data_IF_838198567589
#
_entry.id   IF_838198567589
#
_cell.length_a   1.000
_cell.length_b   1.000
_cell.length_c   1.000
_cell.angle_alpha   90.00
_cell.angle_beta   90.00
_cell.angle_gamma   90.00
#
_symmetry.space_group_name_H-M   'P 1'
#
loop_
_entity.id
_entity.type
_entity.pdbx_description
1 polymer ?
#
# COMPACT_ATOMS: atom_id res chain seq x y z
N UNK A 1 -72.67 -73.60 -14.13
CA UNK A 1 -72.68 -72.09 -14.14
C UNK A 1 -71.36 -71.45 -13.66
N UNK A 2 -70.26 -71.20 -14.17
CA UNK A 2 -69.10 -70.80 -12.89
C UNK A 2 -68.74 -69.40 -13.90
N UNK A 3 -68.82 -68.64 -12.90
CA UNK A 3 -68.39 -67.23 -11.98
C UNK A 3 -67.08 -67.27 -12.12
N UNK A 4 -66.07 -66.78 -13.05
CA UNK A 4 -64.36 -66.54 -12.67
C UNK A 4 -64.43 -65.24 -12.37
N UNK A 5 -63.62 -65.22 -11.03
CA UNK A 5 -63.48 -63.74 -10.29
C UNK A 5 -62.04 -63.75 -10.77
N UNK A 6 -61.20 -63.07 -11.83
CA UNK A 6 -59.91 -62.22 -11.55
C UNK A 6 -59.82 -61.24 -10.92
N UNK A 7 -58.50 -61.68 -10.18
CA UNK A 7 -57.90 -60.80 -8.94
C UNK A 7 -56.64 -59.70 -9.63
N UNK A 8 -57.10 -58.51 -9.54
CA UNK A 8 -55.53 -57.54 -10.33
C UNK A 8 -54.93 -57.19 -8.82
N UNK A 9 -53.76 -57.67 -9.20
CA UNK A 9 -52.31 -57.48 -8.44
C UNK A 9 -52.37 -56.18 -8.54
N UNK A 10 -52.36 -54.85 -7.84
CA UNK A 10 -51.69 -53.86 -8.21
C UNK A 10 -50.22 -53.85 -7.88
N UNK A 11 -49.16 -53.49 -8.61
CA UNK A 11 -47.45 -53.05 -8.39
C UNK A 11 -47.56 -52.17 -7.72
N UNK A 12 -47.39 -51.78 -6.49
CA UNK A 12 -46.63 -50.22 -6.13
C UNK A 12 -45.26 -50.31 -6.08
N UNK A 13 -44.94 -48.98 -7.60
CA UNK A 13 -43.38 -49.20 -7.52
C UNK A 13 -43.10 -48.03 -6.31
N UNK A 14 -41.84 -48.41 -5.75
CA UNK A 14 -41.85 -47.31 -4.90
C UNK A 14 -40.14 -46.58 -5.84
N UNK A 15 -40.43 -45.68 -5.81
CA UNK A 15 -39.40 -43.98 -6.86
C UNK A 15 -38.74 -43.70 -5.99
N UNK A 16 -37.10 -44.30 -5.87
CA UNK A 16 -36.19 -43.79 -4.75
C UNK A 16 -35.67 -42.69 -5.51
N UNK A 17 -35.87 -41.38 -5.03
CA UNK A 17 -35.84 -39.77 -5.62
C UNK A 17 -34.31 -39.90 -4.77
N UNK A 18 -33.24 -40.27 -5.74
CA UNK A 18 -31.45 -40.42 -4.74
C UNK A 18 -31.38 -39.07 -5.03
N UNK A 19 -31.32 -38.07 -3.66
CA UNK A 19 -30.74 -36.40 -3.91
C UNK A 19 -29.17 -36.72 -3.56
N UNK A 20 -28.88 -36.45 -4.86
CA UNK A 20 -27.15 -35.83 -5.10
C UNK A 20 -26.95 -34.52 -4.13
N UNK A 21 -26.21 -34.84 -2.94
CA UNK A 21 -25.74 -33.55 -2.14
C UNK A 21 -24.39 -33.25 -2.92
N UNK A 22 -24.50 -32.53 -3.62
CA UNK A 22 -23.15 -32.09 -4.52
C UNK A 22 -22.24 -31.68 -3.07
N UNK A 23 -21.64 -31.87 -2.59
CA UNK A 23 -20.65 -31.39 -1.52
C UNK A 23 -19.18 -30.20 -2.20
N UNK A 24 -19.83 -29.25 -2.44
CA UNK A 24 -19.13 -27.79 -2.63
C UNK A 24 -17.97 -28.00 -1.93
N UNK A 25 -16.60 -28.88 -2.01
CA UNK A 25 -15.63 -27.93 -1.64
C UNK A 25 -14.86 -26.70 -1.98
N UNK A 26 -14.78 -25.73 -1.06
CA UNK A 26 -13.98 -24.27 -1.07
C UNK A 26 -13.04 -24.72 -1.91
N UNK A 27 -12.99 -23.96 -3.55
CA UNK A 27 -11.68 -24.17 -4.09
C UNK A 27 -10.87 -23.22 -3.14
N UNK A 28 -9.88 -23.64 -2.79
CA UNK A 28 -8.97 -22.61 -1.94
C UNK A 28 -7.98 -22.38 -2.96
N UNK A 29 -8.23 -20.78 -2.98
CA UNK A 29 -7.49 -19.72 -4.17
C UNK A 29 -6.12 -19.63 -3.65
N UNK A 30 -5.31 -19.70 -4.75
CA UNK A 30 -3.88 -19.37 -3.99
C UNK A 30 -3.20 -18.39 -3.13
N UNK A 31 -2.98 -17.85 -2.27
CA UNK A 31 -2.68 -17.15 -1.41
C UNK A 31 -2.54 -15.85 -2.07
N UNK A 32 -2.85 -14.56 -1.52
CA UNK A 32 -2.23 -13.33 -2.50
C UNK A 32 -1.09 -12.81 -1.84
N UNK A 33 -0.02 -12.98 -3.07
CA UNK A 33 1.33 -12.45 -2.64
C UNK A 33 1.56 -11.01 -2.55
N UNK A 34 2.00 -10.34 -1.39
CA UNK A 34 2.29 -8.80 -1.41
C UNK A 34 4.06 -9.13 -1.07
N UNK A 35 4.56 -8.13 -1.67
CA UNK A 35 6.00 -7.87 -1.53
C UNK A 35 6.14 -6.36 -0.75
N UNK A 36 7.09 -6.58 -0.33
CA UNK A 36 7.59 -5.24 0.72
C UNK A 36 8.99 -5.53 0.26
N UNK A 37 9.44 -4.15 -0.16
CA UNK A 37 10.91 -3.65 -0.80
C UNK A 37 11.06 -2.80 0.68
N UNK A 38 11.89 -2.49 1.46
CA UNK A 38 12.38 -1.95 2.59
C UNK A 38 13.32 -1.10 1.59
N UNK A 39 14.22 -0.01 2.11
CA UNK A 39 14.81 0.73 1.75
C UNK A 39 16.29 0.81 2.48
N UNK A 40 17.49 0.82 2.77
CA UNK A 40 18.44 0.93 3.12
C UNK A 40 18.56 1.84 3.85
N UNK A 41 19.19 1.08 5.47
CA UNK A 41 19.72 2.09 6.92
C UNK A 41 19.64 3.52 6.16
N UNK A 42 19.06 4.50 6.63
CA UNK A 42 19.29 6.04 6.75
C UNK A 42 18.48 6.40 8.13
N UNK A 43 18.91 7.97 7.46
CA UNK A 43 18.85 9.01 8.74
C UNK A 43 18.91 8.54 10.20
N UNK A 44 18.74 9.51 11.31
CA UNK A 44 19.16 9.14 12.38
C UNK A 44 18.49 7.99 13.11
N UNK A 45 18.32 7.24 14.28
CA UNK A 45 17.55 6.25 14.45
C UNK A 45 16.23 6.92 14.98
N UNK A 46 15.03 5.88 14.68
CA UNK A 46 13.85 5.79 14.85
C UNK A 46 12.87 6.54 13.71
N UNK A 47 13.83 7.38 12.87
CA UNK A 47 13.53 7.97 11.13
C UNK A 47 13.68 6.89 10.42
N UNK A 48 13.06 6.74 9.55
CA UNK A 48 13.24 5.94 8.35
C UNK A 48 13.52 4.19 8.44
N UNK A 49 13.28 3.99 9.57
CA UNK A 49 13.11 2.29 10.06
C UNK A 49 12.40 2.21 8.66
N UNK A 50 12.76 1.83 7.27
CA UNK A 50 11.92 1.10 6.40
C UNK A 50 11.85 -0.76 6.87
N UNK A 51 12.84 -1.37 6.74
CA UNK A 51 13.05 -2.55 7.51
C UNK A 51 11.98 -2.83 8.93
N UNK A 52 12.30 -2.33 9.99
CA UNK A 52 11.32 -2.34 10.70
C UNK A 52 10.21 -2.37 10.35
N UNK A 53 9.79 -1.28 10.31
CA UNK A 53 7.78 -0.87 9.13
C UNK A 53 7.36 -2.06 8.37
N UNK A 54 8.00 -2.78 7.42
CA UNK A 54 8.16 -3.69 6.62
C UNK A 54 7.67 -5.54 7.00
N UNK A 55 8.94 -5.01 8.33
CA UNK A 55 8.45 -6.19 9.07
C UNK A 55 7.25 -6.42 10.18
N UNK A 56 6.96 -5.21 10.93
CA UNK A 56 5.86 -4.77 11.84
C UNK A 56 4.43 -5.49 10.60
N UNK A 57 4.98 -4.51 9.47
CA UNK A 57 3.34 -4.76 8.19
C UNK A 57 3.19 -6.17 7.98
N UNK A 58 4.19 -6.85 7.92
CA UNK A 58 4.46 -8.83 7.54
C UNK A 58 4.15 -9.41 9.01
N UNK A 59 4.17 -8.95 10.11
CA UNK A 59 3.50 -9.14 11.19
C UNK A 59 2.27 -9.14 11.60
N UNK A 60 1.62 -7.98 11.19
CA UNK A 60 -0.09 -7.47 11.50
C UNK A 60 -0.84 -8.33 10.37
N UNK A 61 -0.36 -8.66 9.11
CA UNK A 61 -0.63 -9.23 8.13
C UNK A 61 -0.96 -10.58 8.35
N UNK A 62 -0.14 -11.21 9.14
CA UNK A 62 0.24 -12.48 9.62
C UNK A 62 -1.09 -13.97 9.67
N UNK A 63 -1.81 -12.85 10.16
CA UNK A 63 -3.78 -13.49 10.96
C UNK A 63 -4.79 -13.86 9.57
N UNK A 64 -4.08 -12.70 8.79
CA UNK A 64 -5.26 -12.40 7.49
C UNK A 64 -5.44 -13.82 6.11
N UNK A 65 -6.07 -14.77 6.29
CA UNK A 65 -6.24 -15.76 5.70
C UNK A 65 -6.21 -15.33 3.72
N UNK A 66 -5.40 -16.32 3.08
CA UNK A 66 -5.10 -15.87 1.82
C UNK A 66 -3.95 -15.09 1.38
N UNK A 67 -3.31 -14.31 2.24
CA UNK A 67 -2.46 -13.61 2.68
C UNK A 67 -0.89 -14.04 2.66
N UNK A 68 0.29 -14.04 1.92
CA UNK A 68 1.52 -14.10 2.34
C UNK A 68 2.61 -12.83 1.74
N UNK A 69 2.99 -12.72 2.87
CA UNK A 69 3.73 -11.31 2.92
C UNK A 69 4.78 -11.35 3.06
N UNK A 70 5.74 -11.19 1.88
CA UNK A 70 7.57 -11.16 2.05
C UNK A 70 8.34 -9.71 1.61
N UNK A 71 9.15 -9.66 2.96
CA UNK A 71 9.94 -8.58 2.80
C UNK A 71 11.55 -8.97 2.63
N UNK A 72 11.94 -7.72 1.61
CA UNK A 72 13.31 -7.69 0.67
C UNK A 72 13.74 -6.43 1.50
N UNK A 73 14.98 -6.31 2.05
CA UNK A 73 15.52 -4.95 2.90
C UNK A 73 16.68 -4.74 1.90
N UNK A 74 17.46 -4.01 2.20
CA UNK A 74 18.27 -3.19 1.59
C UNK A 74 17.95 -2.68 0.13
N UNK A 75 16.67 -2.33 -0.07
CA UNK A 75 16.08 -1.69 -1.15
C UNK A 75 15.77 -2.00 -2.69
N UNK A 76 15.75 -3.57 -2.93
CA UNK A 76 15.52 -3.99 -4.06
C UNK A 76 15.78 -5.85 -3.68
N UNK A 77 14.92 -6.87 -3.94
CA UNK A 77 15.09 -8.28 -4.03
C UNK A 77 16.77 -8.40 -4.98
N UNK A 78 17.42 -8.89 -4.02
CA UNK A 78 19.01 -9.17 -4.63
C UNK A 78 19.11 -10.87 -3.98
N UNK A 79 20.15 -11.18 -4.87
CA UNK A 79 21.16 -12.77 -4.73
C UNK A 79 22.60 -12.57 -4.66
N UNK A 80 23.39 -13.28 -4.00
CA UNK A 80 24.91 -13.25 -4.65
C UNK A 80 24.77 -13.89 -5.95
N UNK A 81 25.59 -13.01 -6.83
CA UNK A 81 26.22 -14.30 -8.08
C UNK A 81 27.73 -13.77 -8.27
N UNK A 82 28.58 -14.74 -8.16
CA UNK A 82 30.09 -14.10 -8.64
C UNK A 82 30.53 -13.47 -7.76
N UNK A 83 30.42 -13.18 -5.99
CA UNK A 83 31.03 -12.99 -4.96
C UNK A 83 30.15 -11.24 -5.17
N UNK A 84 29.67 -11.08 -6.15
CA UNK A 84 29.35 -9.43 -6.08
C UNK A 84 27.16 -9.77 -5.99
N UNK A 85 26.36 -8.74 -5.08
CA UNK A 85 25.33 -8.70 -4.86
C UNK A 85 24.52 -8.42 -6.14
N UNK A 86 23.63 -8.40 -6.83
CA UNK A 86 23.13 -8.47 -8.16
C UNK A 86 21.01 -8.25 -7.79
N UNK A 87 20.61 -7.80 -8.94
CA UNK A 87 19.15 -7.43 -8.76
C UNK A 87 18.77 -8.96 -8.79
N UNK A 88 17.74 -9.56 -8.28
CA UNK A 88 16.73 -10.59 -8.32
C UNK A 88 15.62 -10.31 -9.00
N UNK A 89 15.10 -10.09 -9.91
CA UNK A 89 13.62 -9.16 -10.46
C UNK A 89 12.91 -10.72 -10.31
N UNK A 90 13.31 -11.81 -10.61
CA UNK A 90 12.62 -12.96 -10.69
C UNK A 90 11.71 -13.23 -9.20
N UNK A 91 12.27 -12.81 -8.00
CA UNK A 91 12.18 -12.76 -6.93
C UNK A 91 10.59 -11.68 -6.83
N UNK A 92 10.21 -10.74 -7.86
CA UNK A 92 9.06 -10.08 -7.75
C UNK A 92 8.09 -10.80 -8.95
N UNK A 93 8.34 -11.93 -9.71
CA UNK A 93 6.99 -12.73 -10.25
C UNK A 93 6.10 -13.59 -9.23
N UNK A 94 4.97 -13.19 -9.99
CA UNK A 94 3.89 -13.79 -9.30
C UNK A 94 3.53 -12.93 -8.06
N UNK A 95 4.14 -11.78 -8.11
CA UNK A 95 3.58 -10.90 -7.00
C UNK A 95 2.13 -10.55 -7.19
N UNK A 96 1.54 -10.08 -6.39
CA UNK A 96 0.10 -9.11 -6.43
C UNK A 96 0.35 -7.78 -6.27
N UNK A 97 0.86 -7.58 -5.22
CA UNK A 97 1.41 -6.28 -4.96
C UNK A 97 2.62 -6.11 -4.48
N UNK A 98 3.10 -5.21 -4.75
CA UNK A 98 4.83 -4.72 -4.22
C UNK A 98 4.30 -3.45 -3.97
N UNK A 99 4.99 -2.79 -2.60
CA UNK A 99 5.20 -1.78 -2.01
C UNK A 99 6.84 -1.64 -1.89
N UNK A 100 7.17 -0.19 -2.29
CA UNK A 100 8.12 0.28 -2.15
C UNK A 100 8.61 1.48 -0.79
N UNK A 101 9.01 0.96 0.32
CA UNK A 101 8.95 2.01 1.72
C UNK A 101 10.48 2.20 1.93
N UNK A 102 10.94 3.58 1.16
CA UNK A 102 12.49 3.36 1.19
C UNK A 102 12.73 5.12 0.71
N UNK A 103 14.04 5.57 1.05
CA UNK A 103 14.59 6.50 0.33
C UNK A 103 14.28 7.10 -1.05
N UNK A 104 14.28 8.30 -1.38
CA UNK A 104 13.44 8.93 -2.28
C UNK A 104 14.42 9.58 -3.12
N UNK A 105 14.30 10.81 -4.19
CA UNK A 105 14.76 11.71 -5.00
C UNK A 105 15.72 10.75 -5.63
N UNK A 106 17.08 11.13 -6.42
CA UNK A 106 17.62 10.32 -6.95
C UNK A 106 18.44 8.72 -6.47
N UNK A 107 18.20 8.10 -5.25
CA UNK A 107 18.37 6.82 -4.97
C UNK A 107 17.14 6.14 -4.56
N UNK A 108 16.01 6.96 -5.44
CA UNK A 108 14.60 6.16 -5.08
C UNK A 108 14.96 4.37 -5.93
N UNK A 109 14.76 3.28 -5.40
CA UNK A 109 15.16 2.14 -5.79
C UNK A 109 14.17 1.57 -6.93
N UNK A 110 13.02 2.46 -7.02
CA UNK A 110 12.34 2.11 -8.18
C UNK A 110 13.00 2.63 -9.50
N UNK A 111 14.36 3.78 -9.74
CA UNK A 111 14.64 4.12 -11.15
C UNK A 111 16.17 4.14 -10.66
N UNK A 112 16.20 3.19 -10.19
CA UNK A 112 17.85 2.20 -10.58
C UNK A 112 18.00 1.30 -11.75
N UNK A 113 18.81 1.71 -12.25
CA UNK A 113 19.30 0.27 -13.50
C UNK A 113 17.63 0.08 -14.74
N UNK A 114 17.79 -0.89 -14.28
CA UNK A 114 16.34 -1.60 -15.75
C UNK A 114 14.80 -1.42 -15.00
N UNK A 115 15.02 -1.18 -13.16
CA UNK A 115 13.85 -1.52 -12.43
C UNK A 115 13.09 -0.52 -12.52
N UNK A 116 12.91 0.27 -13.20
CA UNK A 116 11.72 1.09 -13.70
C UNK A 116 10.83 0.77 -14.74
N UNK A 117 11.42 -0.44 -15.74
CA UNK A 117 11.54 -1.14 -16.87
C UNK A 117 10.50 -2.59 -16.11
N UNK A 118 11.20 -2.92 -15.49
CA UNK A 118 10.74 -4.01 -14.11
C UNK A 118 9.23 -3.76 -13.74
N UNK A 119 9.26 -2.35 -12.66
CA UNK A 119 7.69 -2.29 -12.49
C UNK A 119 7.02 -1.64 -13.54
N UNK A 120 6.72 -1.15 -14.70
CA UNK A 120 6.44 -0.93 -15.82
C UNK A 120 5.58 -2.30 -16.46
N UNK A 121 6.29 -3.44 -16.12
CA UNK A 121 5.66 -4.52 -16.86
C UNK A 121 5.34 -5.29 -15.50
N UNK A 122 5.03 -5.48 -13.95
CA UNK A 122 4.25 -5.60 -13.08
C UNK A 122 2.91 -4.85 -13.31
N UNK A 123 3.16 -3.27 -13.41
CA UNK A 123 2.01 -2.56 -13.58
C UNK A 123 0.96 -3.19 -14.76
N UNK A 124 1.64 -3.55 -16.18
CA UNK A 124 0.92 -3.97 -17.12
C UNK A 124 -0.04 -5.48 -16.67
N UNK A 125 0.68 -6.56 -16.03
CA UNK A 125 -0.07 -7.19 -15.64
C UNK A 125 -1.28 -7.12 -14.45
N UNK A 126 -1.52 -5.85 -13.85
CA UNK A 126 -1.93 -5.55 -12.89
C UNK A 126 -1.84 -5.42 -11.45
N UNK A 127 -0.59 -5.82 -11.77
CA UNK A 127 0.07 -5.94 -9.85
C UNK A 127 -0.03 -4.52 -8.98
N UNK A 128 -0.56 -4.45 -8.05
CA UNK A 128 -0.95 -3.39 -7.39
C UNK A 128 0.43 -3.11 -6.92
N UNK A 129 0.75 -0.96 -6.35
CA UNK A 129 1.98 -0.73 -7.03
C UNK A 129 1.64 0.20 -5.32
N UNK A 130 2.62 0.34 -4.56
CA UNK A 130 2.62 1.01 -3.44
C UNK A 130 3.74 2.01 -3.11
N UNK A 131 3.37 3.43 -2.47
CA UNK A 131 4.93 3.85 -2.27
C UNK A 131 4.72 5.02 -1.14
N UNK A 132 5.63 4.38 -0.05
CA UNK A 132 5.49 4.88 1.31
C UNK A 132 6.37 5.79 1.25
N UNK A 133 6.12 6.86 2.08
CA UNK A 133 6.77 8.30 3.00
C UNK A 133 7.81 8.87 1.70
N UNK A 134 9.29 8.88 2.10
CA UNK A 134 10.61 9.81 0.82
C UNK A 134 10.57 8.51 -0.41
N UNK A 135 9.49 7.11 -0.74
CA UNK A 135 9.40 6.52 -1.88
C UNK A 135 8.47 7.18 -2.67
N UNK A 136 7.93 8.04 -2.30
CA UNK A 136 7.21 8.84 -3.52
C UNK A 136 7.81 10.03 -3.81
N UNK A 137 9.12 10.10 -3.48
CA UNK A 137 9.65 11.19 -4.00
C UNK A 137 10.88 10.56 -5.45
N UNK A 138 10.62 11.79 -6.60
CA UNK A 138 11.60 10.90 -7.43
C UNK A 138 11.81 12.50 -8.51
N UNK A 139 13.33 12.35 -8.95
CA UNK A 139 13.27 13.54 -10.03
C UNK A 139 11.87 13.83 -11.25
N UNK A 140 12.03 14.72 -11.39
CA UNK A 140 10.76 14.98 -12.79
C UNK A 140 11.77 14.21 -14.08
N UNK A 141 10.60 14.76 -15.36
CA UNK A 141 10.78 13.94 -16.38
C UNK A 141 10.53 12.35 -16.34
N UNK A 142 11.61 11.41 -16.90
CA UNK A 142 11.09 9.96 -17.54
C UNK A 142 10.44 9.82 -15.41
N UNK A 143 11.09 9.69 -14.49
CA UNK A 143 10.61 9.41 -12.81
C UNK A 143 9.70 9.32 -12.96
N UNK A 144 9.34 11.01 -12.76
CA UNK A 144 8.04 11.90 -12.41
C UNK A 144 6.63 11.27 -13.05
N UNK A 145 7.09 10.91 -14.36
CA UNK A 145 6.38 10.32 -15.70
C UNK A 145 5.97 9.21 -15.47
N UNK A 146 7.00 8.28 -15.12
CA UNK A 146 6.37 7.04 -14.23
C UNK A 146 5.54 6.85 -12.73
N UNK A 147 6.10 7.46 -12.18
CA UNK A 147 5.24 7.71 -11.06
C UNK A 147 4.05 8.12 -11.32
N UNK A 148 3.41 8.92 -12.37
CA UNK A 148 2.21 9.58 -12.85
C UNK A 148 1.38 8.26 -13.13
N UNK A 149 1.81 7.61 -14.01
CA UNK A 149 1.29 5.96 -14.87
C UNK A 149 1.20 4.81 -13.54
N UNK A 150 2.00 5.21 -12.38
CA UNK A 150 1.79 3.88 -11.45
C UNK A 150 0.96 4.37 -10.34
N UNK A 151 1.13 5.21 -9.49
CA UNK A 151 0.38 5.65 -8.71
C UNK A 151 -0.34 7.17 -8.58
N UNK A 152 0.21 7.96 -9.86
CA UNK A 152 -0.95 9.12 -10.32
C UNK A 152 -0.38 10.42 -9.47
N UNK A 153 0.72 10.18 -9.00
CA UNK A 153 1.13 11.39 -8.22
C UNK A 153 2.64 11.22 -7.90
N UNK A 154 3.61 12.47 -7.39
CA UNK A 154 4.84 12.51 -6.77
C UNK A 154 5.32 13.20 -6.12
N UNK A 155 5.89 13.12 -5.34
CA UNK A 155 6.61 14.62 -4.74
C UNK A 155 7.95 15.02 -5.73
N UNK A 156 7.79 16.26 -6.25
CA UNK A 156 8.84 16.78 -6.38
C UNK A 156 9.81 17.68 -6.21
N UNK A 157 10.78 17.89 -5.84
CA UNK A 157 11.95 18.54 -5.18
C UNK A 157 11.44 19.92 -5.89
N UNK A 158 11.57 21.35 -4.89
CA UNK A 158 11.12 22.28 -5.27
C UNK A 158 10.02 22.46 -5.78
N UNK A 159 9.12 21.57 -5.88
CA UNK A 159 7.46 22.18 -5.82
C UNK A 159 6.60 21.69 -4.91
N UNK A 160 6.76 20.32 -3.94
CA UNK A 160 6.15 19.63 -3.55
C UNK A 160 7.18 20.12 -1.98
N UNK A 161 6.55 20.05 -0.85
CA UNK A 161 7.33 20.22 0.73
C UNK A 161 6.85 19.23 1.36
N UNK A 162 7.93 19.50 2.49
CA UNK A 162 7.74 18.16 3.47
C UNK A 162 8.20 18.75 4.70
N UNK A 163 7.42 19.81 5.31
CA UNK A 163 7.14 20.15 7.04
C UNK A 163 6.79 19.25 7.91
N UNK A 164 7.78 19.30 8.67
CA UNK A 164 6.90 18.61 10.41
C UNK A 164 5.85 19.20 11.10
N UNK A 165 4.61 18.51 10.76
CA UNK A 165 3.83 18.82 11.24
C UNK A 165 2.68 17.82 12.15
N UNK A 166 1.26 18.37 12.14
CA UNK A 166 0.50 17.25 12.78
C UNK A 166 -0.83 17.27 12.06
N UNK A 167 -1.25 17.14 11.05
CA UNK A 167 -2.45 17.22 10.38
C UNK A 167 -3.47 16.48 11.18
N UNK A 168 -4.75 16.75 11.26
CA UNK A 168 -5.85 16.63 11.13
C UNK A 168 -6.74 15.65 10.15
N UNK A 169 -6.65 14.51 10.54
CA UNK A 169 -7.48 13.65 9.45
C UNK A 169 -9.11 13.21 9.97
N UNK A 170 -9.86 13.96 10.02
CA UNK A 170 -11.17 14.66 10.47
C UNK A 170 -12.05 13.53 9.80
N UNK A 171 -11.86 13.43 8.18
CA UNK A 171 -12.76 13.17 7.53
C UNK A 171 -12.23 11.70 6.80
N UNK A 172 -12.93 11.54 6.54
CA UNK A 172 -12.34 10.23 6.03
C UNK A 172 -13.50 9.43 5.04
N UNK A 173 -12.73 9.29 3.57
CA UNK A 173 -13.61 9.03 2.55
C UNK A 173 -14.48 7.37 2.48
N UNK A 174 -15.12 7.26 2.48
CA UNK A 174 -16.10 6.40 2.37
C UNK A 174 -15.28 5.13 1.32
N UNK A 175 -14.54 4.44 1.34
CA UNK A 175 -13.43 3.60 0.64
C UNK A 175 -12.91 2.12 1.95
N UNK A 176 -12.66 1.38 1.06
CA UNK A 176 -12.16 -0.32 1.53
C UNK A 176 -10.69 -0.26 2.51
N UNK A 177 -10.30 1.18 1.97
CA UNK A 177 -9.13 1.26 2.94
C UNK A 177 -9.57 1.69 4.02
N UNK A 178 -10.64 3.10 4.23
CA UNK A 178 -10.94 3.45 5.57
C UNK A 178 -11.77 2.89 6.28
N UNK A 179 -12.06 1.66 5.76
CA UNK A 179 -12.89 0.41 6.85
C UNK A 179 -12.10 0.64 8.51
N UNK A 180 -13.17 0.56 9.26
CA UNK A 180 -12.57 0.73 10.91
C UNK A 180 -11.15 1.76 11.35
N UNK A 181 -11.18 2.58 10.41
CA UNK A 181 -9.91 3.82 10.90
C UNK A 181 -10.95 4.91 11.22
N UNK A 182 -10.49 5.23 12.85
CA UNK A 182 -11.41 6.51 13.30
C UNK A 182 -10.29 8.08 13.09
N UNK A 183 -10.89 8.99 12.94
CA UNK A 183 -10.20 10.44 12.76
C UNK A 183 -8.72 10.20 13.90
N UNK A 184 -7.60 10.97 13.01
CA UNK A 184 -5.83 10.65 13.56
C UNK A 184 -5.57 11.62 13.50
N UNK A 185 -4.51 11.83 14.23
CA UNK A 185 -3.52 13.02 13.92
C UNK A 185 -2.21 12.36 14.68
N UNK A 186 -1.34 12.25 13.69
CA UNK A 186 0.26 11.97 14.00
C UNK A 186 0.91 13.04 13.74
N UNK A 187 2.22 13.57 14.49
CA UNK A 187 3.28 14.41 14.41
C UNK A 187 4.42 13.67 13.51
N UNK A 188 4.20 14.06 12.37
CA UNK A 188 5.52 13.17 11.31
C UNK A 188 5.96 14.41 10.04
N UNK A 189 6.80 14.11 9.06
CA UNK A 189 6.92 14.62 7.86
C UNK A 189 5.79 14.64 6.83
N UNK A 190 4.84 14.91 7.07
CA UNK A 190 3.43 15.21 5.95
C UNK A 190 3.90 15.51 4.58
N UNK A 191 4.38 14.80 3.61
CA UNK A 191 4.61 16.04 2.40
C UNK A 191 3.24 16.30 1.76
N UNK A 192 3.30 17.35 1.35
CA UNK A 192 1.60 18.01 0.51
C UNK A 192 2.40 18.55 -0.73
N UNK A 193 1.21 19.20 -1.40
CA UNK A 193 1.62 19.76 -2.92
C UNK A 193 2.18 18.97 -3.82
N UNK A 194 1.80 17.65 -3.70
CA UNK A 194 2.22 16.52 -4.91
C UNK A 194 2.21 16.96 -6.01
N UNK A 195 2.83 16.62 -7.12
CA UNK A 195 2.94 16.70 -8.75
C UNK A 195 2.05 15.67 -9.08
N UNK A 196 0.15 16.13 -9.47
CA UNK A 196 -0.26 15.46 -9.70
C UNK A 196 -0.29 15.23 -11.49
N UNK A 197 -0.55 13.68 -11.87
CA UNK A 197 -0.92 13.58 -13.49
C UNK A 197 -1.66 15.19 -13.82
N UNK A 198 -1.02 15.30 -15.27
CA UNK A 198 -2.25 16.06 -15.91
C UNK A 198 -3.65 15.51 -17.17
N UNK A 199 -3.44 13.89 -17.13
CA UNK A 199 -4.23 13.31 -17.88
C UNK A 199 -5.63 13.17 -17.71
N UNK A 200 -6.63 13.77 -17.73
CA UNK A 200 -8.02 14.15 -17.49
C UNK A 200 -8.48 12.66 -16.57
N UNK A 201 -8.46 11.54 -17.56
CA UNK A 201 -8.78 10.17 -17.55
C UNK A 201 -7.81 9.70 -16.53
N UNK A 202 -6.95 9.65 -15.98
CA UNK A 202 -5.91 9.34 -15.26
C UNK A 202 -6.61 10.27 -13.58
N UNK A 203 -6.86 11.53 -13.70
CA UNK A 203 -7.36 12.21 -12.54
C UNK A 203 -8.54 11.67 -12.18
N UNK A 204 -9.70 10.94 -12.96
CA UNK A 204 -10.71 10.71 -12.51
C UNK A 204 -10.83 9.34 -11.77
N UNK A 205 -9.80 8.53 -11.56
CA UNK A 205 -9.52 7.44 -10.90
C UNK A 205 -8.19 7.66 -9.83
N UNK A 206 -8.34 8.81 -9.69
CA UNK A 206 -7.30 9.38 -8.39
C UNK A 206 -8.45 9.55 -7.00
N UNK A 207 -8.49 8.87 -5.87
CA UNK A 207 -9.17 8.92 -4.95
C UNK A 207 -8.62 9.80 -3.69
N UNK A 208 -8.34 10.83 -2.92
CA UNK A 208 -7.78 11.24 -1.87
C UNK A 208 -7.99 10.47 -0.98
N UNK A 209 -7.32 9.84 0.17
CA UNK A 209 -7.39 8.91 1.54
C UNK A 209 -7.50 10.12 2.80
N UNK A 210 -6.47 10.92 2.64
CA UNK A 210 -5.94 11.49 3.70
C UNK A 210 -5.71 13.20 3.59
N UNK A 211 -6.54 13.49 4.12
CA UNK A 211 -6.65 15.39 3.32
C UNK A 211 -6.59 16.09 4.32
N UNK A 212 -5.78 16.91 4.79
CA UNK A 212 -5.85 17.88 5.41
C UNK A 212 -5.27 19.71 5.14
N UNK A 213 -6.17 20.48 5.96
CA UNK A 213 -5.51 22.02 5.52
C UNK A 213 -4.03 22.36 6.29
N UNK A 214 -3.12 22.30 5.95
CA UNK A 214 -1.89 23.28 6.64
C UNK A 214 -2.09 24.38 6.55
N UNK A 215 -2.05 24.87 8.06
CA UNK A 215 -1.95 25.95 8.35
C UNK A 215 -0.93 26.97 7.89
N UNK A 216 -1.27 28.37 8.09
CA UNK A 216 0.06 29.31 7.23
C UNK A 216 1.09 29.09 7.54
N UNK A 217 1.42 28.75 9.28
CA UNK A 217 2.71 28.81 9.65
C UNK A 217 3.30 27.34 8.93
N UNK A 218 2.46 25.85 8.70
CA UNK A 218 3.02 25.09 7.88
C UNK A 218 3.55 25.29 6.93
N UNK A 219 2.65 26.16 5.86
CA UNK A 219 3.45 26.44 4.73
C UNK A 219 4.15 27.69 4.49
N UNK A 220 4.37 28.42 5.25
CA UNK A 220 6.43 29.02 5.74
C UNK A 220 7.25 28.31 6.00
N UNK A 221 7.22 26.94 6.45
CA UNK A 221 7.97 26.26 6.77
C UNK A 221 8.29 26.71 8.00
N UNK A 222 9.78 26.13 8.16
CA UNK A 222 11.06 25.88 7.31
C UNK A 222 10.15 24.20 6.77
N UNK A 223 10.79 23.46 6.02
CA UNK A 223 10.48 22.26 5.50
C UNK A 223 11.70 21.66 5.73
N UNK A 224 11.58 20.05 6.14
CA UNK A 224 12.98 19.73 6.37
C UNK A 224 13.89 19.31 5.26
N UNK A 225 13.47 19.52 3.97
CA UNK A 225 15.10 19.77 2.72
C UNK A 225 14.19 19.74 1.56
N UNK A 226 14.43 20.57 0.86
CA UNK A 226 14.91 21.76 0.96
C UNK A 226 13.93 23.18 1.77
N UNK A 227 14.54 23.50 2.76
CA UNK A 227 13.55 24.43 3.55
C UNK A 227 13.06 25.58 3.40
N UNK A 228 12.61 25.77 2.32
CA UNK A 228 12.18 27.00 1.88
C UNK A 228 11.99 28.24 2.01
N UNK A 229 11.15 29.20 2.05
CA UNK A 229 10.32 29.18 1.84
C UNK A 229 9.68 28.95 0.12
N UNK A 230 8.31 28.37 -0.04
CA UNK A 230 7.85 28.52 -1.41
C UNK A 230 7.47 29.68 -1.71
N UNK A 231 6.75 30.64 -2.58
CA UNK A 231 6.19 31.26 -2.78
C UNK A 231 4.79 30.80 -2.93
N UNK A 232 4.22 29.73 -4.20
CA UNK A 232 3.49 29.05 -4.84
C UNK A 232 3.18 28.35 -3.43
N UNK A 233 3.76 27.98 -2.26
CA UNK A 233 3.13 27.32 -1.14
C UNK A 233 2.33 27.84 -0.20
N UNK A 234 2.81 29.13 0.34
CA UNK A 234 2.53 30.31 0.65
C UNK A 234 0.99 30.56 0.10
N UNK A 235 1.34 31.05 -1.13
CA UNK A 235 -0.01 31.66 -1.99
C UNK A 235 -1.41 30.24 -2.04
N UNK A 236 -1.11 29.36 -1.60
CA UNK A 236 -2.44 28.20 -1.31
C UNK A 236 -2.90 28.31 0.00
N UNK A 237 -2.64 29.67 1.03
CA UNK A 237 -3.56 29.65 1.90
C UNK A 237 -5.03 28.64 1.91
N UNK A 238 -5.31 27.97 2.98
CA UNK A 238 -6.85 27.23 2.97
C UNK A 238 -6.46 26.34 1.87
N UNK A 239 -5.85 25.90 1.16
CA UNK A 239 -5.87 24.64 0.42
C UNK A 239 -6.34 23.87 0.68
N UNK A 240 -6.81 22.35 0.50
CA UNK A 240 -6.87 21.40 1.29
C UNK A 240 -5.66 20.47 0.59
N UNK A 241 -4.68 19.91 1.04
CA UNK A 241 -3.83 18.73 0.26
C UNK A 241 -4.02 17.65 1.46
N UNK A 242 -3.68 16.56 -0.11
CA UNK A 242 -3.66 14.80 -0.10
C UNK A 242 -2.71 14.51 0.20
N UNK A 243 -2.34 13.84 1.61
CA UNK A 243 -0.94 12.90 2.22
C UNK A 243 -1.07 11.39 1.79
N UNK A 244 -2.33 11.38 1.21
CA UNK A 244 -2.51 9.61 1.09
C UNK A 244 -3.92 9.67 -0.13
N UNK A 245 -2.96 8.99 -1.30
CA UNK A 245 -4.13 8.91 -2.25
C UNK A 245 -4.04 7.29 -2.72
N UNK A 246 -5.24 7.16 -3.58
CA UNK A 246 -4.90 5.65 -4.30
C UNK A 246 -4.90 6.04 -5.66
N UNK A 247 -5.04 5.44 -6.48
CA UNK A 247 -5.11 5.50 -7.84
C UNK A 247 -5.36 3.74 -8.51
N UNK A 248 -7.00 3.53 -9.15
CA UNK A 248 -7.13 2.81 -9.93
C UNK A 248 -6.63 2.77 -11.32
N UNK A 249 -5.22 2.31 -12.00
CA UNK A 249 -5.06 2.12 -12.67
C UNK A 249 -6.00 1.03 -14.07
N UNK A 250 -5.65 1.69 -15.05
CA UNK A 250 -6.23 1.73 -15.93
C UNK A 250 -6.27 -0.30 -16.98
N UNK A 251 -4.95 -0.39 -16.48
CA UNK A 251 -4.63 -1.84 -16.37
C UNK A 251 -5.26 -2.59 -15.60
N UNK A 252 -6.36 -2.72 -14.97
CA UNK A 252 -6.83 -3.18 -13.60
C UNK A 252 -6.04 -2.93 -12.45
N UNK A 253 -5.01 -2.31 -12.61
CA UNK A 253 -4.01 -2.38 -10.80
C UNK A 253 -4.27 -1.52 -10.08
N UNK A 254 -4.76 -1.71 -8.61
CA UNK A 254 -4.77 -0.78 -7.57
C UNK A 254 -3.10 -0.02 -7.03
N UNK A 255 -3.62 1.24 -6.78
CA UNK A 255 -1.93 1.88 -6.76
C UNK A 255 -2.53 2.64 -5.25
N UNK A 256 -1.61 3.10 -4.49
CA UNK A 256 -1.32 4.36 -3.58
C UNK A 256 0.03 4.73 -3.49
N UNK A 257 -0.45 6.38 -2.62
CA UNK A 257 0.82 7.11 -2.44
C UNK A 257 0.33 7.34 -1.03
N UNK A 258 1.39 7.19 -0.28
CA UNK A 258 1.12 7.72 1.36
C UNK A 258 2.28 8.52 1.83
N UNK A 259 1.94 9.45 2.43
CA UNK A 259 3.39 10.40 2.34
C UNK A 259 3.94 10.50 3.77
N UNK A 260 3.57 9.81 4.92
CA UNK A 260 3.77 9.38 6.51
C UNK A 260 4.65 8.60 6.40
N UNK A 261 5.02 8.23 7.96
CA UNK A 261 5.60 7.35 8.36
C UNK A 261 7.49 7.15 8.18
N UNK A 262 8.13 9.07 8.25
CA UNK A 262 9.09 9.18 8.69
C UNK A 262 10.03 8.38 9.74
N UNK A 263 8.67 8.95 11.03
CA UNK A 263 8.75 8.58 12.03
C UNK A 263 7.98 7.28 12.75
N UNK A 264 9.12 6.05 12.89
CA UNK A 264 8.51 4.85 13.29
C UNK A 264 7.86 4.78 14.17
N UNK A 265 7.78 5.28 15.70
CA UNK A 265 7.07 5.32 16.69
C UNK A 265 5.60 5.55 15.95
N UNK A 266 5.00 6.28 14.78
CA UNK A 266 3.69 6.83 14.66
C UNK A 266 3.07 5.20 14.23
N UNK A 267 3.93 4.39 13.64
CA UNK A 267 3.39 2.85 13.86
C UNK A 267 2.86 2.39 15.22
N UNK A 268 2.76 3.05 16.19
CA UNK A 268 1.91 2.58 17.35
C UNK A 268 0.62 3.21 17.02
N UNK A 269 0.42 4.40 16.56
CA UNK A 269 -0.98 4.74 16.32
C UNK A 269 -1.92 3.79 15.61
N UNK A 270 -2.79 3.14 16.21
CA UNK A 270 -3.70 1.91 15.29
C UNK A 270 -4.38 2.47 14.56
N UNK A 271 -5.02 3.49 14.11
CA UNK A 271 -5.66 3.90 12.87
C UNK A 271 -4.72 4.58 11.58
N UNK A 272 -3.11 5.19 11.82
CA UNK A 272 -2.27 4.78 10.78
C UNK A 272 -1.92 3.98 10.34
N UNK A 273 -1.76 2.69 11.72
CA UNK A 273 -1.00 1.53 11.01
C UNK A 273 -2.50 0.65 10.06
N UNK A 274 -3.98 1.02 10.60
CA UNK A 274 -4.72 -0.28 10.29
C UNK A 274 -4.97 0.70 8.41
N UNK A 275 -4.97 1.94 8.06
CA UNK A 275 -4.74 2.74 6.81
C UNK A 275 -3.95 1.90 6.13
N UNK A 276 -2.64 1.98 6.36
CA UNK A 276 -1.48 1.19 5.92
C UNK A 276 -1.93 -0.18 5.42
N UNK A 277 -2.17 -0.88 6.37
CA UNK A 277 -2.63 -2.56 6.48
C UNK A 277 -3.75 -2.94 5.29
N UNK A 278 -4.77 -1.79 5.33
CA UNK A 278 -5.86 -1.97 4.83
C UNK A 278 -5.55 -1.88 2.80
N UNK A 279 -4.74 -0.90 3.02
CA UNK A 279 -4.21 -0.59 1.70
C UNK A 279 -3.27 -1.65 1.06
N UNK A 280 -2.49 -2.16 1.82
CA UNK A 280 -1.94 -3.47 1.29
C UNK A 280 -3.11 -4.16 0.61
N UNK A 281 -3.84 -4.86 1.57
CA UNK A 281 -4.37 -5.76 1.16
C UNK A 281 -5.50 -4.66 -0.08
N UNK A 282 -6.37 -4.13 -0.05
CA UNK A 282 -7.01 -3.30 -1.09
C UNK A 282 -5.99 -3.86 -2.42
N UNK A 283 -4.69 -3.63 -2.27
CA UNK A 283 -4.07 -3.47 -3.67
C UNK A 283 -3.81 -4.54 -4.89
N UNK A 284 -3.26 -5.82 -3.43
CA UNK A 284 -3.68 -7.15 -3.40
C UNK A 284 -4.83 -7.19 -4.04
N UNK A 285 -6.10 -7.06 -4.13
CA UNK A 285 -7.29 -7.52 -3.97
C UNK A 285 -7.32 -8.14 -3.67
N UNK A 286 -7.51 -7.86 -2.38
CA UNK A 286 -7.77 -8.71 -1.23
C UNK A 286 -9.08 -7.55 -0.50
N UNK A 287 -10.31 -8.40 0.28
CA UNK A 287 -11.42 -8.01 0.78
C UNK A 287 -10.76 -7.37 1.85
N UNK A 288 -10.85 -6.27 2.21
CA UNK A 288 -10.81 -5.34 3.09
C UNK A 288 -11.89 -5.94 3.92
N UNK A 289 -11.82 -6.51 5.55
CA UNK A 289 -12.39 -6.43 6.39
C UNK A 289 -13.74 -5.46 6.79
N UNK A 290 -14.85 -5.50 7.22
CA UNK A 290 -15.51 -4.38 7.36
C UNK A 290 -15.21 -3.48 8.68
N UNK A 291 -14.24 -4.05 9.44
CA UNK A 291 -13.72 -3.49 10.36
C UNK A 291 -12.33 -2.88 10.37
N UNK A 292 -12.03 -2.68 8.76
CA UNK A 292 -10.05 -3.30 8.95
C UNK A 292 -9.83 -4.21 9.65
N UNK A 293 -8.24 -4.31 9.25
CA UNK A 293 -7.59 -5.40 9.46
C UNK A 293 -7.34 -5.01 10.85
N UNK A 294 -7.70 -6.06 11.55
CA UNK A 294 -7.41 -5.80 13.27
C UNK A 294 -6.18 -6.90 13.24
N UNK A 295 -4.95 -6.01 14.29
CA UNK A 295 -3.66 -6.61 14.33
C UNK A 295 -2.99 -6.62 15.95
N UNK A 296 -2.63 -7.58 16.40
CA UNK A 296 -1.58 -7.63 17.74
C UNK A 296 -0.74 -6.78 17.53
N UNK A 297 0.01 -5.53 17.50
CA UNK A 297 0.89 -4.80 17.13
C UNK A 297 1.03 -4.48 18.48
N UNK A 298 2.03 -4.49 19.66
CA UNK A 298 1.99 -4.19 20.76
C UNK A 298 3.29 -3.05 20.44
N UNK A 299 3.17 -2.14 21.87
CA UNK A 299 4.64 -1.42 22.08
C UNK A 299 6.02 -2.03 21.78
N UNK A 300 6.07 -2.99 22.57
CA UNK A 300 7.16 -4.17 22.14
C UNK A 300 7.90 -4.23 20.47
N UNK A 301 7.04 -4.44 20.02
CA UNK A 301 6.99 -4.90 18.72
C UNK A 301 7.47 -3.23 17.51
N UNK A 302 6.48 -2.25 18.24
CA UNK A 302 7.36 -0.60 17.88
C UNK A 302 8.90 -1.07 17.68
N UNK A 303 9.69 -1.51 18.96
CA UNK A 303 11.30 -1.31 19.38
C UNK A 303 12.28 -2.58 18.63
N UNK A 304 11.65 -3.48 17.82
CA UNK A 304 12.34 -4.36 17.23
C UNK A 304 12.71 -4.14 16.18
N UNK A 305 13.84 -5.13 15.38
CA UNK A 305 14.23 -5.23 13.66
C UNK A 305 14.27 -3.29 13.63
N UNK A 306 14.80 -2.87 14.62
CA UNK A 306 14.99 -1.01 14.18
C UNK A 306 16.73 -1.56 13.76
N UNK A 307 17.17 -0.22 12.60
CA UNK A 307 18.32 -0.38 12.13
C UNK A 307 19.12 0.17 13.14
N UNK A 308 20.46 -0.59 13.34
CA UNK A 308 21.42 0.03 13.65
C UNK A 308 22.39 0.79 13.37
N UNK A 309 21.44 1.98 13.76
CA UNK A 309 22.20 3.69 13.41
C UNK A 309 22.92 4.22 14.43
N UNK A 310 24.06 4.34 14.15
CA UNK A 310 24.87 5.59 15.22
C UNK A 310 24.39 6.67 15.55
N UNK A 311 24.43 7.49 16.55
CA UNK A 311 23.95 8.37 16.67
C UNK A 311 25.10 9.78 16.20
N UNK A 312 24.83 10.38 15.35
CA UNK A 312 25.39 10.99 14.38
C UNK A 312 25.57 12.83 15.38
#
# INVERSE_FOLDING_TARGET
MQTSSSLLRRAAGFVILGVLVVASFPVRTADKRIVLIAGKPSHPPGMHEFRAGCLLFQKALAGVPGVKVEVYDLGWPSKMADGARVDDNAALDGADAVLIFADGGRGNPAIQGERMKIIDALAKKGVGLGFGHYGVEVPAGAPGEAMHRWIGGYYETLWSVNPMWKPAFDKLPKHPITRGVQPFATHDEWYFNMRWTNDAAATKRLTPILVATPTDEVRKGPYVSPRGPYDHIIADTGKAETMMWVYERPDGGRSFGFTGGHTHANWGDSNQRKIMLNALLWMAKVDVPARGVEDHITEADLTQNLDDKKRR
#
